data_IF_569581012208
#
_entry.id   IF_569581012208
#
_cell.length_a   1.000
_cell.length_b   1.000
_cell.length_c   1.000
_cell.angle_alpha   90.00
_cell.angle_beta   90.00
_cell.angle_gamma   90.00
#
_symmetry.space_group_name_H-M   'P 1'
#
loop_
_entity.id
_entity.type
_entity.pdbx_description
1 polymer ?
#
# COMPACT_ATOMS: atom_id res chain seq x y z
N UNK A 1 -26.12 -16.31 -4.17
CA UNK A 1 -24.34 -15.62 -3.41
C UNK A 1 -24.66 -14.31 -3.71
N UNK A 2 -24.65 -13.94 -2.37
CA UNK A 2 -24.65 -12.38 -2.31
C UNK A 2 -23.63 -10.90 -2.53
N UNK A 3 -23.53 -10.75 -3.43
CA UNK A 3 -22.72 -9.60 -2.84
C UNK A 3 -23.04 -8.24 -4.04
N UNK A 4 -23.99 -7.63 -4.37
CA UNK A 4 -24.51 -7.11 -5.41
C UNK A 4 -25.03 -5.28 -4.71
N UNK A 5 -25.05 -5.46 -3.80
CA UNK A 5 -25.78 -4.01 -3.10
C UNK A 5 -25.42 -3.56 -2.06
N UNK A 6 -23.77 -2.97 -1.98
CA UNK A 6 -23.25 -2.57 -1.04
C UNK A 6 -23.08 -0.71 -1.74
N UNK A 7 -23.77 0.00 -1.48
CA UNK A 7 -24.04 1.12 -1.98
C UNK A 7 -22.71 1.50 -2.69
N UNK A 8 -23.05 2.12 -3.65
CA UNK A 8 -21.63 2.58 -4.95
C UNK A 8 -21.09 3.45 -4.34
N UNK A 9 -19.59 3.60 -4.61
CA UNK A 9 -18.61 4.51 -3.88
C UNK A 9 -19.06 6.12 -4.39
N UNK A 10 -19.39 6.21 -5.44
CA UNK A 10 -20.33 6.79 -6.54
C UNK A 10 -21.65 7.21 -5.57
N UNK A 11 -22.75 6.81 -5.13
CA UNK A 11 -23.53 7.04 -4.51
C UNK A 11 -23.34 7.46 -2.71
N UNK A 12 -22.49 7.00 -1.91
CA UNK A 12 -21.83 7.57 -0.98
C UNK A 12 -20.84 8.76 -1.21
N UNK A 13 -20.24 9.12 -2.26
CA UNK A 13 -19.48 10.63 -2.50
C UNK A 13 -20.71 11.47 -2.62
N UNK A 14 -21.82 11.39 -3.90
CA UNK A 14 -22.71 11.95 -4.21
C UNK A 14 -23.57 12.69 -2.94
N UNK A 15 -24.01 11.95 -1.93
CA UNK A 15 -24.44 11.98 -0.89
C UNK A 15 -24.17 12.99 0.68
N UNK A 16 -22.52 12.75 0.52
CA UNK A 16 -21.84 13.69 1.63
C UNK A 16 -21.25 14.86 0.69
N UNK A 17 -21.18 15.18 -0.25
CA UNK A 17 -20.45 15.78 -1.28
C UNK A 17 -21.31 17.11 -1.61
N UNK A 18 -22.15 16.30 -2.12
CA UNK A 18 -23.40 17.20 -3.28
C UNK A 18 -22.62 16.88 -4.39
N UNK A 19 -21.59 16.35 -4.95
CA UNK A 19 -20.87 16.69 -6.03
C UNK A 19 -20.32 14.79 -6.82
N UNK A 20 -20.33 15.03 -8.23
CA UNK A 20 -20.20 14.05 -8.91
C UNK A 20 -18.39 13.59 -8.38
N UNK A 21 -18.56 12.10 -8.35
CA UNK A 21 -17.11 11.19 -7.64
C UNK A 21 -15.88 11.66 -7.72
N UNK A 22 -16.15 12.32 -9.12
CA UNK A 22 -14.53 12.42 -10.17
C UNK A 22 -14.33 13.50 -9.23
N UNK A 23 -14.92 14.92 -9.33
CA UNK A 23 -14.79 16.08 -8.75
C UNK A 23 -13.63 16.16 -7.26
N UNK A 24 -14.53 15.17 -6.53
CA UNK A 24 -14.16 15.02 -5.04
C UNK A 24 -12.82 14.21 -4.91
N UNK A 25 -12.73 13.37 -5.97
CA UNK A 25 -11.37 12.26 -6.12
C UNK A 25 -10.33 13.68 -6.66
N UNK A 26 -10.53 14.32 -7.80
CA UNK A 26 -9.67 15.41 -8.15
C UNK A 26 -9.05 16.36 -6.87
N UNK A 27 -10.05 16.87 -5.97
CA UNK A 27 -9.69 17.72 -4.82
C UNK A 27 -8.82 16.78 -3.84
N UNK A 28 -9.26 15.64 -3.32
CA UNK A 28 -7.99 14.81 -3.07
C UNK A 28 -6.69 14.13 -3.14
N UNK A 29 -6.16 14.23 -4.90
CA UNK A 29 -5.26 14.31 -5.48
C UNK A 29 -4.77 15.88 -4.89
N UNK A 30 -5.10 16.70 -5.43
CA UNK A 30 -4.79 18.25 -4.97
C UNK A 30 -4.20 18.45 -3.25
N UNK A 31 -4.69 18.02 -2.89
CA UNK A 31 -4.71 17.72 -1.18
C UNK A 31 -3.34 16.91 -0.83
N UNK A 32 -3.59 16.21 -1.64
CA UNK A 32 -2.07 15.59 -1.22
C UNK A 32 -2.17 14.09 -0.51
N UNK A 33 -3.45 13.33 -0.47
CA UNK A 33 -4.32 12.38 0.25
C UNK A 33 -3.74 10.89 -0.09
N UNK A 34 -3.50 9.81 0.56
CA UNK A 34 -2.93 8.46 0.50
C UNK A 34 -4.27 7.97 0.29
N UNK A 35 -4.17 7.31 -0.59
CA UNK A 35 -5.50 5.63 -0.70
C UNK A 35 -5.91 5.45 0.74
N UNK A 36 -4.97 5.21 1.35
CA UNK A 36 -5.52 4.60 3.05
C UNK A 36 -6.03 6.06 4.03
N UNK A 37 -6.06 7.22 3.48
CA UNK A 37 -6.52 8.03 4.04
C UNK A 37 -7.64 8.01 3.83
N UNK A 38 -7.84 8.12 2.43
CA UNK A 38 -9.32 8.24 1.66
C UNK A 38 -10.07 7.10 2.21
N UNK A 39 -9.78 5.50 2.08
CA UNK A 39 -9.95 4.67 2.80
C UNK A 39 -10.57 4.20 4.19
N UNK A 40 -10.13 5.14 5.09
CA UNK A 40 -10.31 5.45 5.98
C UNK A 40 -11.42 6.28 6.46
N UNK A 41 -10.95 7.07 6.02
CA UNK A 41 -12.59 8.32 6.15
C UNK A 41 -13.87 8.43 5.44
N UNK A 42 -13.62 6.84 4.23
CA UNK A 42 -14.84 6.48 3.91
C UNK A 42 -14.88 5.15 4.46
N UNK A 43 -14.52 4.49 5.21
CA UNK A 43 -14.73 2.81 5.52
C UNK A 43 -14.59 2.08 4.74
N UNK A 44 -14.25 2.36 3.16
CA UNK A 44 -13.80 1.60 2.05
C UNK A 44 -12.66 0.50 2.43
N UNK A 45 -12.19 -0.45 1.52
CA UNK A 45 -11.09 -1.24 1.67
C UNK A 45 -10.24 -0.09 0.19
N UNK A 46 -8.93 -0.27 0.81
CA UNK A 46 -8.13 0.90 -0.69
C UNK A 46 -8.14 0.12 -1.78
N UNK A 47 -8.17 -1.11 -1.70
CA UNK A 47 -8.79 -1.81 -3.18
C UNK A 47 -9.92 -1.22 -4.18
N UNK A 48 -10.76 -0.72 -3.19
CA UNK A 48 -12.06 -0.17 -3.68
C UNK A 48 -11.81 1.03 -4.39
N UNK A 49 -10.99 2.27 -3.41
CA UNK A 49 -10.75 3.24 -3.97
C UNK A 49 -9.86 3.09 -5.42
N UNK A 50 -8.70 2.20 -5.27
CA UNK A 50 -8.01 1.88 -6.40
C UNK A 50 -8.65 2.15 -7.73
N UNK A 51 -10.00 1.04 -7.62
CA UNK A 51 -10.14 0.81 -8.75
C UNK A 51 -11.43 2.38 -9.59
N UNK A 52 -12.14 2.98 -8.31
CA UNK A 52 -12.30 4.32 -8.62
C UNK A 52 -11.26 5.08 -9.31
N UNK A 53 -10.17 5.27 -8.62
CA UNK A 53 -9.20 6.11 -9.46
C UNK A 53 -8.97 5.59 -10.53
N UNK A 54 -8.03 4.48 -11.03
CA UNK A 54 -8.30 4.22 -12.54
C UNK A 54 -9.41 4.10 -13.28
N UNK A 55 -10.60 4.08 -12.59
CA UNK A 55 -11.76 4.86 -14.02
C UNK A 55 -11.72 5.87 -13.60
N UNK A 56 -11.69 7.04 -13.51
CA UNK A 56 -11.78 8.73 -13.43
C UNK A 56 -9.99 8.60 -14.06
N UNK A 57 -9.02 7.80 -14.38
CA UNK A 57 -7.37 8.22 -14.24
C UNK A 57 -6.84 9.37 -13.33
N UNK A 58 -7.28 9.24 -11.88
CA UNK A 58 -6.72 9.98 -11.10
C UNK A 58 -6.10 9.11 -10.44
N UNK A 59 -4.65 9.55 -9.69
CA UNK A 59 -3.63 9.18 -9.09
C UNK A 59 -3.60 10.12 -7.90
N UNK A 60 -4.34 9.30 -7.04
CA UNK A 60 -3.67 9.64 -5.63
C UNK A 60 -2.09 9.39 -4.79
N UNK A 61 -1.78 10.05 -3.68
CA UNK A 61 -0.63 9.68 -3.23
C UNK A 61 -0.32 7.85 -2.73
N UNK A 62 0.85 7.70 -3.63
CA UNK A 62 1.10 6.34 -3.51
C UNK A 62 1.24 6.11 -1.64
N UNK A 63 1.61 4.89 -1.81
CA UNK A 63 1.87 3.98 -0.35
C UNK A 63 3.46 5.30 0.19
N UNK A 64 3.11 5.97 0.96
CA UNK A 64 4.06 6.55 1.56
C UNK A 64 5.57 5.80 2.01
N UNK A 65 6.80 6.55 1.42
CA UNK A 65 7.71 5.85 2.19
C UNK A 65 7.62 5.35 3.41
N UNK A 66 7.35 5.89 4.49
CA UNK A 66 7.15 5.39 5.54
C UNK A 66 6.41 4.00 5.70
N UNK A 67 5.37 3.79 5.05
CA UNK A 67 4.86 2.12 5.16
C UNK A 67 5.16 1.05 4.36
N UNK A 68 6.89 1.84 3.82
CA UNK A 68 7.53 0.84 3.21
C UNK A 68 8.42 0.55 4.09
N UNK A 69 8.94 1.08 4.68
CA UNK A 69 9.99 0.95 5.79
C UNK A 69 9.37 0.40 6.95
N UNK A 70 8.18 0.28 7.53
CA UNK A 70 7.85 -0.57 8.41
C UNK A 70 7.12 -1.83 7.66
N UNK A 71 6.71 -1.84 6.78
CA UNK A 71 6.28 -3.08 6.08
C UNK A 71 7.79 -4.01 5.63
N UNK A 72 9.07 -3.31 6.03
CA UNK A 72 10.71 -3.80 6.11
C UNK A 72 10.30 -3.84 7.23
N UNK A 73 10.81 -3.31 8.09
CA UNK A 73 10.81 -3.68 9.62
C UNK A 73 9.96 -5.04 10.15
N UNK A 74 8.74 -5.11 9.80
CA UNK A 74 8.00 -6.25 10.16
C UNK A 74 8.37 -7.00 9.39
N UNK A 75 9.10 -7.34 8.21
CA UNK A 75 9.24 -8.23 7.73
C UNK A 75 10.80 -8.95 8.33
N UNK A 76 11.84 -7.81 8.70
CA UNK A 76 13.08 -8.38 9.13
C UNK A 76 12.73 -8.61 10.51
N UNK A 77 11.35 -8.29 11.05
CA UNK A 77 11.39 -8.87 12.76
C UNK A 77 10.64 -10.40 12.42
N UNK A 78 9.68 -10.52 11.82
CA UNK A 78 9.05 -11.98 11.72
C UNK A 78 10.21 -13.02 11.07
N UNK A 79 11.37 -12.69 10.22
CA UNK A 79 12.23 -13.33 9.59
C UNK A 79 13.06 -13.68 10.89
N UNK A 80 13.52 -12.46 11.29
CA UNK A 80 14.63 -12.92 12.58
C UNK A 80 14.13 -13.83 14.05
N UNK A 81 12.56 -13.42 13.83
CA UNK A 81 11.94 -14.24 15.34
C UNK A 81 11.20 -15.79 14.78
N UNK A 82 11.23 -16.18 13.83
CA UNK A 82 11.41 -17.33 13.04
C UNK A 82 12.43 -18.64 13.75
N UNK A 83 11.41 -19.39 13.88
CA UNK A 83 12.29 -20.70 14.93
C UNK A 83 12.79 -21.38 13.74
N UNK A 84 12.92 -21.68 12.80
CA UNK A 84 13.81 -21.89 11.37
C UNK A 84 14.06 -21.18 10.41
N UNK A 85 14.94 -20.59 9.90
CA UNK A 85 15.58 -20.76 8.60
C UNK A 85 14.78 -21.15 7.51
N UNK A 86 13.86 -20.49 6.31
CA UNK A 86 13.19 -21.29 5.38
C UNK A 86 13.74 -20.42 4.06
N UNK A 87 13.33 -20.81 2.89
CA UNK A 87 13.67 -20.25 1.60
C UNK A 87 13.14 -18.88 1.45
N UNK A 88 12.24 -18.10 2.04
CA UNK A 88 11.20 -16.98 2.40
C UNK A 88 11.99 -16.18 3.11
N UNK A 89 12.54 -16.35 4.44
CA UNK A 89 13.26 -15.75 5.21
C UNK A 89 14.18 -15.30 4.30
N UNK A 90 14.84 -14.04 5.01
CA UNK A 90 15.47 -12.82 4.63
C UNK A 90 17.08 -13.18 4.82
N UNK A 91 16.64 -14.39 5.95
CA UNK A 91 18.79 -14.80 6.19
C UNK A 91 18.90 -15.52 4.91
N UNK A 92 18.11 -16.37 4.31
CA UNK A 92 18.03 -17.23 3.49
C UNK A 92 18.42 -16.58 1.57
N UNK A 93 18.40 -15.84 1.75
CA UNK A 93 18.37 -14.89 0.77
C UNK A 93 19.83 -14.53 0.51
N UNK A 94 20.43 -14.58 -0.71
CA UNK A 94 22.12 -14.17 -1.10
C UNK A 94 22.38 -12.56 -0.56
N UNK A 95 23.20 -12.34 0.71
CA UNK A 95 23.69 -10.78 0.55
C UNK A 95 24.42 -10.40 -0.15
N UNK A 96 24.61 -9.55 -0.37
CA UNK A 96 25.34 -8.52 -1.29
C UNK A 96 26.31 -8.38 -0.81
N UNK A 97 27.63 -9.47 -1.22
CA UNK A 97 28.59 -9.29 -0.78
C UNK A 97 29.48 -7.93 -0.73
N UNK A 98 29.25 -7.25 -1.47
CA UNK A 98 30.18 -5.59 -1.43
C UNK A 98 29.45 -5.20 -0.75
N UNK A 99 29.03 -5.26 1.00
CA UNK A 99 28.60 -4.01 1.40
C UNK A 99 29.91 -3.05 2.27
N UNK A 100 30.02 -2.04 2.22
CA UNK A 100 30.96 -1.19 2.69
C UNK A 100 31.74 -1.51 3.85
N UNK A 101 31.44 -2.68 4.97
CA UNK A 101 31.64 -2.74 6.04
C UNK A 101 31.39 -4.44 5.76
N UNK A 102 31.54 -5.38 4.82
CA UNK A 102 32.33 -7.14 4.72
C UNK A 102 32.79 -6.92 3.28
N UNK A 103 34.32 -7.46 3.14
CA UNK A 103 34.23 -7.63 1.91
C UNK A 103 35.08 -9.44 2.12
N UNK A 104 34.36 -10.43 1.88
CA UNK A 104 34.30 -11.63 1.81
C UNK A 104 35.31 -12.12 0.71
N UNK A 105 36.87 -12.27 1.44
CA UNK A 105 37.78 -13.23 0.56
C UNK A 105 37.05 -14.45 0.12
N UNK A 106 36.65 -14.37 -1.20
CA UNK A 106 36.69 -16.01 -1.73
C UNK A 106 37.95 -16.10 -1.96
N UNK A 107 38.40 -17.45 -0.98
CA UNK A 107 39.36 -17.85 -1.28
C UNK A 107 38.79 -19.45 -2.50
N UNK A 108 38.73 -20.00 -3.57
CA UNK A 108 38.95 -20.67 -4.68
C UNK A 108 39.05 -21.52 -4.17
#
# INVERSE_FOLDING_TARGET
>A
MANQYSQSFEIILSKKYGRPAEEVLKDYSNEGLSYEDVAGKFGFKTTTVRKWCRKYNIELLGPTDGNAAKAYETLYQSSLNAVSVNTYNVLYRSWSIDHQYFTVDRKN
#
